data_IF_610284868330
#
_entry.id   IF_610284868330
#
_cell.length_a   1.000
_cell.length_b   1.000
_cell.length_c   1.000
_cell.angle_alpha   90.00
_cell.angle_beta   90.00
_cell.angle_gamma   90.00
#
_symmetry.space_group_name_H-M   'P 1'
#
loop_
_entity.id
_entity.type
_entity.pdbx_description
1 polymer ?
#
# COMPACT_ATOMS: atom_id res chain seq x y z
N UNK A 1 5.83 -16.40 4.26
CA UNK A 1 5.81 -15.75 2.43
C UNK A 1 7.76 -14.92 2.94
N UNK A 2 8.47 -14.73 2.17
CA UNK A 2 9.68 -14.40 2.08
C UNK A 2 9.64 -12.57 2.22
N UNK A 3 10.29 -12.06 3.38
CA UNK A 3 9.88 -10.82 3.53
C UNK A 3 11.41 -10.05 3.30
N UNK A 4 11.46 -8.98 2.78
CA UNK A 4 12.62 -8.39 2.60
C UNK A 4 13.00 -7.39 3.22
N UNK A 5 14.28 -7.33 3.79
CA UNK A 5 14.48 -6.16 5.05
C UNK A 5 15.45 -4.97 3.99
N UNK A 6 14.74 -3.64 4.39
CA UNK A 6 15.45 -2.62 3.95
C UNK A 6 15.70 -1.48 4.78
N UNK A 7 16.42 -0.50 5.04
CA UNK A 7 16.90 0.60 5.73
C UNK A 7 15.78 1.88 5.02
N UNK A 8 15.61 2.34 5.82
CA UNK A 8 14.68 3.88 5.87
C UNK A 8 14.87 4.70 6.99
N UNK A 9 15.68 5.96 6.76
CA UNK A 9 15.72 6.99 7.62
C UNK A 9 16.14 6.64 9.02
N UNK A 10 17.18 5.85 9.09
CA UNK A 10 17.90 5.19 10.20
C UNK A 10 17.48 4.26 10.74
N UNK A 11 16.13 3.75 10.22
CA UNK A 11 15.48 2.57 10.30
C UNK A 11 15.42 1.46 10.15
N UNK A 12 15.05 -0.29 10.62
CA UNK A 12 14.72 -1.38 9.64
C UNK A 12 13.42 -0.99 9.80
N UNK A 13 13.19 -1.92 8.54
CA UNK A 13 11.58 -2.78 7.71
C UNK A 13 11.96 -3.45 7.38
N UNK A 14 10.93 -4.29 7.04
CA UNK A 14 10.51 -5.68 6.33
C UNK A 14 9.51 -5.45 5.21
N UNK A 15 9.66 -5.23 4.05
CA UNK A 15 8.67 -5.59 3.17
C UNK A 15 8.00 -6.93 2.76
N UNK A 16 6.94 -7.05 2.91
CA UNK A 16 6.06 -8.33 2.57
C UNK A 16 5.54 -8.15 1.51
N UNK A 17 5.77 -9.17 0.82
CA UNK A 17 4.95 -9.68 -0.43
C UNK A 17 3.74 -9.21 -0.19
N UNK A 18 2.45 -9.24 0.50
CA UNK A 18 1.22 -8.88 0.11
C UNK A 18 1.30 -7.04 -0.05
N UNK A 19 2.36 -6.41 0.17
CA UNK A 19 2.55 -4.39 -0.22
C UNK A 19 2.56 -4.34 1.60
N UNK A 20 1.66 -5.12 2.13
CA UNK A 20 2.56 -4.92 3.91
C UNK A 20 3.87 -3.89 4.03
N UNK A 21 4.09 -3.04 5.18
CA UNK A 21 5.34 -2.44 5.64
C UNK A 21 5.30 -2.82 7.23
N UNK A 22 6.26 -3.78 7.06
CA UNK A 22 6.69 -3.97 8.96
C UNK A 22 7.53 -3.62 9.33
N UNK A 23 7.35 -2.55 10.53
CA UNK A 23 8.51 -1.75 11.12
C UNK A 23 8.59 -2.39 12.64
N UNK A 24 9.60 -3.41 12.67
CA UNK A 24 9.96 -4.52 13.76
C UNK A 24 10.39 -3.57 14.98
N UNK A 25 10.87 -2.29 15.51
CA UNK A 25 10.98 -1.68 16.51
C UNK A 25 10.23 -1.29 16.93
N UNK A 26 9.11 -0.73 15.98
CA UNK A 26 7.62 -0.34 16.77
C UNK A 26 6.56 -1.24 17.24
N UNK A 27 6.69 -2.35 16.65
CA UNK A 27 5.79 -3.77 16.50
C UNK A 27 4.52 -3.22 15.51
N UNK A 28 5.17 -2.26 14.32
CA UNK A 28 3.75 -2.03 13.75
C UNK A 28 4.21 -2.50 11.86
N UNK A 29 2.88 -2.90 12.02
CA UNK A 29 2.26 -3.39 10.87
C UNK A 29 1.55 -2.02 9.66
N UNK A 30 2.05 -1.34 8.33
CA UNK A 30 1.74 -0.07 7.68
C UNK A 30 1.08 -1.28 6.46
N UNK A 31 -0.18 -0.62 6.17
CA UNK A 31 -0.72 -0.82 4.65
C UNK A 31 -1.13 0.03 4.87
N UNK A 32 -1.63 0.56 2.99
CA UNK A 32 -2.18 1.55 2.36
C UNK A 32 -3.44 1.35 1.30
N UNK A 33 -4.07 1.98 1.03
CA UNK A 33 -4.90 1.79 -0.40
C UNK A 33 -5.71 0.98 -0.08
N UNK A 34 -6.56 -0.22 0.84
CA UNK A 34 -6.99 -1.47 1.06
C UNK A 34 -8.53 -1.40 0.20
N UNK A 35 -8.87 -0.06 -0.35
CA UNK A 35 -10.14 -0.12 -1.48
C UNK A 35 -11.07 -1.14 -0.80
N UNK A 36 -11.64 -1.53 0.68
CA UNK A 36 -12.96 -2.29 0.58
C UNK A 36 -14.51 -1.85 0.00
N UNK A 37 -15.07 -2.81 -0.82
CA UNK A 37 -16.32 -2.44 -1.34
C UNK A 37 -15.86 -1.72 -2.69
N UNK A 38 -14.93 -2.05 -2.98
CA UNK A 38 -14.84 -1.55 -4.45
C UNK A 38 -15.37 -2.02 -5.90
N UNK A 39 -15.86 -3.60 -5.18
CA UNK A 39 -16.23 -4.35 -6.56
C UNK A 39 -17.83 -3.62 -6.37
N UNK A 40 -18.12 -3.85 -5.30
CA UNK A 40 -19.94 -3.22 -5.07
C UNK A 40 -20.32 -1.97 -5.32
N UNK A 41 -19.24 -1.05 -5.50
CA UNK A 41 -18.86 0.29 -6.29
C UNK A 41 -19.75 0.15 -7.24
N UNK A 42 -18.44 -0.66 -8.45
CA UNK A 42 -19.04 -1.25 -9.40
C UNK A 42 -20.41 -1.28 -9.81
N UNK A 43 -21.29 -2.31 -9.30
CA UNK A 43 -22.52 -2.36 -9.45
C UNK A 43 -23.45 -1.43 -9.34
N UNK A 44 -23.23 -0.57 -9.01
CA UNK A 44 -24.39 1.36 -9.27
C UNK A 44 -24.36 1.43 -10.46
N UNK A 45 -23.06 1.30 -11.42
CA UNK A 45 -22.76 1.41 -12.72
C UNK A 45 -22.93 0.34 -13.92
N UNK A 46 -23.67 -0.75 -13.34
CA UNK A 46 -24.00 -1.43 -13.98
C UNK A 46 -22.99 -2.73 -14.45
N UNK A 47 -21.60 -2.60 -13.88
CA UNK A 47 -20.36 -3.69 -13.70
C UNK A 47 -20.49 -4.70 -12.67
N UNK A 48 -20.76 -5.97 -13.21
CA UNK A 48 -21.29 -6.82 -12.20
C UNK A 48 -19.77 -7.48 -11.88
N UNK A 49 -18.77 -7.39 -10.91
CA UNK A 49 -17.46 -8.02 -10.44
C UNK A 49 -18.22 -8.87 -9.33
N UNK A 50 -17.16 -10.22 -9.20
CA UNK A 50 -17.87 -10.74 -8.35
C UNK A 50 -16.94 -9.99 -6.43
N UNK A 51 -18.26 -9.80 -5.82
CA UNK A 51 -17.78 -8.96 -4.30
C UNK A 51 -17.21 -10.07 -3.72
N UNK A 52 -15.97 -10.19 -3.53
CA UNK A 52 -14.84 -11.43 -3.02
C UNK A 52 -13.87 -9.94 -2.73
N UNK A 53 -13.81 -9.56 -2.91
CA UNK A 53 -12.57 -8.21 -2.81
C UNK A 53 -12.07 -7.83 -1.37
N UNK A 54 -13.72 -7.36 -0.80
CA UNK A 54 -13.60 -7.08 0.36
C UNK A 54 -12.96 -8.11 1.85
N UNK A 55 -13.83 -9.33 1.65
CA UNK A 55 -13.21 -10.34 2.69
C UNK A 55 -11.82 -11.19 2.08
N UNK A 56 -11.43 -11.44 1.35
CA UNK A 56 -10.09 -11.58 0.83
C UNK A 56 -9.05 -10.41 1.05
N UNK A 57 -9.25 -9.44 1.19
CA UNK A 57 -8.47 -8.27 1.17
C UNK A 57 -7.80 -8.05 3.12
N UNK A 58 -9.26 -8.45 3.51
CA UNK A 58 -9.84 -8.90 5.03
C UNK A 58 -8.89 -10.41 5.78
N UNK A 59 -8.87 -11.32 4.82
CA UNK A 59 -7.98 -12.44 5.05
C UNK A 59 -6.82 -12.23 5.16
N UNK A 60 -6.59 -11.67 3.90
CA UNK A 60 -4.93 -11.39 3.61
C UNK A 60 -4.52 -10.46 4.85
N UNK A 61 -4.78 -9.33 5.59
CA UNK A 61 -4.69 -8.61 6.45
C UNK A 61 -4.50 -9.66 8.36
N UNK A 62 -5.16 -10.00 8.35
CA UNK A 62 -5.54 -10.96 9.49
C UNK A 62 -3.99 -12.09 8.87
N UNK A 63 -4.07 -12.92 7.97
CA UNK A 63 -2.70 -13.25 7.75
C UNK A 63 -1.45 -12.84 8.17
N UNK A 64 -1.51 -11.70 7.65
CA UNK A 64 0.31 -10.78 7.92
C UNK A 64 -0.27 -10.13 9.14
N UNK A 65 -0.99 -9.90 9.97
CA UNK A 65 -1.30 -9.82 11.25
C UNK A 65 -0.73 -11.09 11.47
N UNK A 66 -1.02 -12.26 11.41
CA UNK A 66 -0.62 -13.32 12.52
C UNK A 66 0.98 -13.55 12.12
N UNK A 67 1.13 -13.32 11.14
CA UNK A 67 2.79 -13.78 10.29
C UNK A 67 3.98 -13.14 10.87
N UNK A 68 3.63 -11.68 10.81
CA UNK A 68 4.49 -10.41 11.80
C UNK A 68 4.68 -10.48 13.34
N UNK A 69 3.47 -10.62 13.85
CA UNK A 69 3.20 -10.83 15.34
C UNK A 69 2.92 -9.08 16.03
N UNK A 70 2.41 -8.28 14.92
CA UNK A 70 2.32 -6.80 15.33
C UNK A 70 1.37 -6.57 16.48
N UNK A 71 1.49 -5.87 17.53
CA UNK A 71 0.63 -4.84 18.05
C UNK A 71 0.04 -3.49 17.73
N UNK A 72 0.58 -3.30 16.48
CA UNK A 72 0.03 -1.90 15.95
C UNK A 72 -0.26 -1.75 14.77
N UNK A 73 -1.14 -1.37 14.30
CA UNK A 73 -1.74 -1.57 12.84
C UNK A 73 -1.72 0.07 12.60
N UNK A 74 -0.94 0.29 11.28
CA UNK A 74 -1.61 1.75 10.87
C UNK A 74 -2.26 1.52 9.64
N UNK A 75 -3.50 2.19 9.26
CA UNK A 75 -4.11 2.49 7.85
C UNK A 75 -3.62 3.72 7.22
N UNK A 76 -2.80 3.25 5.97
CA UNK A 76 -2.01 5.06 5.47
C UNK A 76 -3.12 5.02 4.39
N UNK A 77 -4.35 5.64 5.17
CA UNK A 77 -5.77 6.09 3.86
C UNK A 77 -6.09 5.17 3.01
N UNK A 78 -7.38 5.52 2.10
CA UNK A 78 -7.91 4.82 1.37
C UNK A 78 -8.36 3.45 1.63
N UNK A 79 -8.71 3.35 3.21
CA UNK A 79 -8.84 1.94 3.69
C UNK A 79 -10.85 1.57 3.09
N UNK A 80 -11.73 2.23 2.68
CA UNK A 80 -12.85 2.30 2.23
C UNK A 80 -12.52 2.95 0.95
N UNK A 81 -13.24 1.86 -0.38
CA UNK A 81 -13.23 2.59 -1.52
C UNK A 81 -14.02 4.11 -1.62
N UNK A 82 -14.80 4.66 -1.10
CA UNK A 82 -16.03 5.73 -0.73
C UNK A 82 -16.56 5.78 0.24
N UNK A 83 -17.23 6.74 0.57
CA UNK A 83 -17.92 7.44 1.68
C UNK A 83 -19.42 6.30 1.49
N UNK A 84 -19.87 5.37 0.90
CA UNK A 84 -20.53 4.63 0.84
C UNK A 84 -20.37 3.15 1.25
N UNK A 85 -18.74 2.82 0.95
CA UNK A 85 -18.74 1.83 1.34
C UNK A 85 -18.41 0.89 2.67
N UNK A 86 -19.00 1.72 4.13
CA UNK A 86 -19.05 0.99 5.22
C UNK A 86 -20.07 0.60 4.81
N UNK A 87 -21.74 1.32 4.28
CA UNK A 87 -23.40 0.99 4.37
C UNK A 87 -23.22 -0.26 3.45
N UNK A 88 -22.45 -0.88 2.26
CA UNK A 88 -22.75 -1.69 1.46
C UNK A 88 -21.88 -2.94 1.90
N UNK A 89 -21.06 -2.83 3.33
CA UNK A 89 -20.10 -3.98 3.72
C UNK A 89 -20.85 -4.92 4.30
N UNK A 90 -21.10 -6.15 4.34
CA UNK A 90 -21.61 -7.54 4.95
C UNK A 90 -21.66 -7.17 6.24
N UNK A 91 -22.32 -7.74 6.97
CA UNK A 91 -22.18 -7.58 8.82
C UNK A 91 -21.11 -8.59 8.81
N UNK A 92 -20.81 -9.87 7.79
CA UNK A 92 -19.77 -10.78 7.75
C UNK A 92 -18.28 -10.11 8.01
N UNK A 93 -17.88 -9.72 6.88
CA UNK A 93 -16.76 -8.54 6.72
C UNK A 93 -16.89 -7.65 7.53
N UNK A 94 -17.88 -7.12 7.97
CA UNK A 94 -17.65 -5.93 9.15
C UNK A 94 -16.95 -6.67 10.78
N UNK A 95 -18.00 -7.76 10.99
CA UNK A 95 -17.47 -8.41 12.59
C UNK A 95 -16.24 -8.84 12.24
N UNK A 96 -15.34 -9.61 10.98
CA UNK A 96 -14.32 -9.81 10.57
C UNK A 96 -13.17 -8.77 10.55
N UNK A 97 -13.68 -7.46 9.94
CA UNK A 97 -12.32 -6.14 10.39
C UNK A 97 -12.37 -5.77 11.79
N UNK A 98 -13.77 -6.20 12.70
CA UNK A 98 -13.51 -5.67 13.98
C UNK A 98 -12.94 -7.10 14.86
N UNK A 99 -12.78 -8.57 14.39
CA UNK A 99 -12.08 -9.65 14.99
C UNK A 99 -10.99 -9.08 14.67
N UNK A 100 -10.08 -8.39 13.60
CA UNK A 100 -8.95 -7.99 13.53
C UNK A 100 -8.01 -7.31 13.64
N UNK A 101 -8.70 -6.17 14.43
CA UNK A 101 -8.33 -5.15 15.12
C UNK A 101 -8.93 -5.24 16.60
N UNK A 102 -9.69 -6.21 17.27
CA UNK A 102 -9.67 -6.20 18.62
C UNK A 102 -8.03 -6.49 18.72
N UNK A 103 -7.54 -6.93 18.82
CA UNK A 103 -6.00 -7.25 19.62
C UNK A 103 -4.67 -6.73 19.45
N UNK A 104 -5.39 -5.32 18.46
CA UNK A 104 -4.13 -4.86 17.90
C UNK A 104 -4.72 -3.34 18.06
N UNK A 105 -3.36 -2.48 18.42
CA UNK A 105 -3.83 -0.48 18.27
C UNK A 105 -3.60 -0.27 16.93
N UNK A 106 -4.58 -0.11 16.72
CA UNK A 106 -5.05 0.82 15.40
C UNK A 106 -5.28 2.09 15.33
N UNK A 107 -4.25 2.56 14.24
CA UNK A 107 -3.99 4.07 14.00
C UNK A 107 -5.04 4.46 12.46
N UNK A 108 -5.28 5.31 12.28
CA UNK A 108 -5.87 5.64 10.86
C UNK A 108 -5.32 6.99 10.55
N UNK A 109 -5.04 7.11 9.13
CA UNK A 109 -4.52 8.27 8.60
C UNK A 109 -5.64 8.39 7.06
N UNK A 110 -6.34 9.94 6.89
CA UNK A 110 -7.20 10.10 5.97
C UNK A 110 -6.93 9.59 4.83
N UNK A 111 -7.49 9.47 3.83
CA UNK A 111 -7.25 8.93 2.31
C UNK A 111 -8.13 10.27 1.61
N UNK A 112 -7.89 9.65 0.22
CA UNK A 112 -8.85 10.93 -0.43
C UNK A 112 -10.01 10.48 -0.93
N UNK A 113 -10.48 8.69 -1.00
CA UNK A 113 -11.75 8.34 -1.08
C UNK A 113 -12.32 7.94 0.29
N UNK A 114 -12.05 8.11 1.82
CA UNK A 114 -12.50 7.74 2.68
C UNK A 114 -12.97 9.58 3.48
N UNK A 115 -12.45 10.25 3.15
CA UNK A 115 -12.41 11.32 3.70
C UNK A 115 -13.29 11.13 4.92
N UNK A 116 -13.00 11.88 6.46
CA UNK A 116 -14.01 12.03 7.56
C UNK A 116 -14.64 10.76 8.07
N UNK A 117 -14.59 9.29 7.37
CA UNK A 117 -14.95 7.91 7.55
C UNK A 117 -14.14 7.34 8.25
N UNK A 118 -14.33 6.70 9.26
CA UNK A 118 -13.91 5.59 9.75
C UNK A 118 -15.00 4.97 10.93
N UNK A 119 -14.78 3.31 11.26
CA UNK A 119 -15.73 2.50 12.26
C UNK A 119 -15.65 3.29 12.92
N UNK A 120 -17.12 3.04 13.52
CA UNK A 120 -17.38 3.16 15.25
C UNK A 120 -16.32 2.70 15.96
N UNK A 121 -16.05 3.74 16.79
CA UNK A 121 -15.33 3.95 18.10
C UNK A 121 -13.38 4.03 17.61
N UNK A 122 -13.27 4.50 16.24
CA UNK A 122 -12.30 4.88 16.14
C UNK A 122 -12.02 6.32 15.49
N UNK A 123 -11.16 7.04 15.45
CA UNK A 123 -10.66 8.17 14.60
C UNK A 123 -9.31 8.33 13.74
N UNK A 124 -9.53 9.47 12.77
CA UNK A 124 -8.65 9.23 11.56
C UNK A 124 -7.59 10.63 12.18
N UNK A 125 -6.77 10.82 11.86
CA UNK A 125 -5.63 11.92 11.94
C UNK A 125 -4.84 12.28 9.61
N UNK A 126 -4.59 13.21 10.05
CA UNK A 126 -4.35 13.36 8.85
C UNK A 126 -3.10 13.15 8.14
N UNK A 127 -1.96 12.57 9.40
CA UNK A 127 -0.45 12.51 9.26
C UNK A 127 -0.50 12.54 10.57
N UNK A 128 0.67 11.17 11.20
CA UNK A 128 1.33 11.06 11.77
C UNK A 128 2.84 11.05 12.38
N UNK A 129 3.85 11.26 12.86
CA UNK A 129 5.13 11.55 13.23
C UNK A 129 5.14 9.95 13.97
N UNK A 130 6.01 9.04 13.35
CA UNK A 130 6.87 7.93 14.62
C UNK A 130 8.58 7.98 13.99
N UNK A 131 9.01 8.01 15.01
CA UNK A 131 10.77 7.77 15.16
C UNK A 131 11.15 8.88 14.23
N UNK A 132 10.63 10.17 14.21
CA UNK A 132 11.16 11.12 13.31
C UNK A 132 10.42 11.02 11.85
N UNK A 133 9.75 9.54 11.52
CA UNK A 133 9.09 9.73 10.11
C UNK A 133 8.04 10.24 9.89
N UNK A 134 7.17 11.15 9.31
CA UNK A 134 6.23 11.44 8.81
C UNK A 134 5.20 10.13 7.73
N UNK A 135 4.06 10.24 8.43
CA UNK A 135 3.41 8.93 7.87
C UNK A 135 2.14 9.53 7.38
N UNK A 136 1.75 9.73 6.17
CA UNK A 136 0.86 10.72 5.73
C UNK A 136 0.13 9.50 4.02
N UNK A 137 -1.22 9.87 4.16
CA UNK A 137 -2.02 9.16 2.36
C UNK A 137 -0.86 9.77 1.16
N UNK A 138 -1.08 10.55 1.10
CA UNK A 138 -0.68 11.44 0.00
C UNK A 138 0.99 11.98 0.40
N UNK A 139 2.01 11.86 -0.22
CA UNK A 139 3.37 12.46 -0.46
C UNK A 139 3.10 14.36 -0.61
N UNK A 140 3.84 14.38 0.66
CA UNK A 140 4.20 16.16 0.14
C UNK A 140 5.51 16.54 -0.10
N UNK A 141 5.61 17.02 -1.69
CA UNK A 141 7.20 17.42 -2.12
C UNK A 141 7.83 18.30 -1.72
N UNK A 142 7.16 19.31 -0.77
CA UNK A 142 7.57 19.79 0.13
C UNK A 142 7.78 19.86 1.72
N UNK A 143 7.37 18.38 2.23
CA UNK A 143 8.25 17.96 3.35
C UNK A 143 9.62 17.56 2.85
N UNK A 144 10.00 18.33 4.50
CA UNK A 144 11.98 17.87 4.46
C UNK A 144 12.36 16.71 5.58
N UNK A 145 11.52 16.42 6.43
CA UNK A 145 11.56 15.09 7.01
C UNK A 145 11.23 13.63 6.04
N UNK A 146 12.13 12.99 6.44
CA UNK A 146 11.65 11.34 5.69
C UNK A 146 10.22 11.36 5.82
N UNK A 147 9.62 10.95 4.81
CA UNK A 147 8.20 10.29 4.61
C UNK A 147 7.88 8.82 4.01
N UNK A 148 6.96 8.15 4.89
CA UNK A 148 6.26 7.12 4.29
C UNK A 148 4.69 7.45 3.71
N UNK A 149 4.81 7.31 2.37
CA UNK A 149 3.10 7.40 1.97
C UNK A 149 2.64 6.11 0.98
N UNK A 150 1.34 6.35 0.82
CA UNK A 150 0.46 5.79 0.20
C UNK A 150 -0.29 5.61 -1.10
N UNK A 151 -1.43 5.85 -1.85
CA UNK A 151 -1.97 6.59 -2.64
C UNK A 151 -1.85 6.44 -4.08
N UNK A 152 -0.58 6.31 -4.26
CA UNK A 152 0.26 6.16 -5.92
C UNK A 152 0.17 4.65 -6.67
N UNK A 153 -0.26 3.80 -5.52
CA UNK A 153 -0.33 2.38 -5.72
C UNK A 153 0.98 2.08 -6.62
N UNK A 154 1.79 2.22 -6.39
CA UNK A 154 3.09 2.24 -7.88
C UNK A 154 3.34 0.64 -7.79
N UNK A 155 3.59 0.34 -9.30
CA UNK A 155 3.99 -0.81 -9.86
C UNK A 155 4.69 -0.22 -10.85
N UNK A 156 6.07 -1.54 -11.07
CA UNK A 156 6.61 -1.39 -12.15
C UNK A 156 6.40 -2.45 -13.09
N UNK A 157 6.57 -1.85 -14.44
CA UNK A 157 7.03 -2.71 -16.09
C UNK A 157 8.29 -3.24 -16.09
N UNK A 158 8.36 -4.47 -15.72
CA UNK A 158 9.52 -5.74 -16.42
C UNK A 158 9.40 -5.74 -17.55
N UNK A 159 10.93 -5.34 -18.89
CA UNK A 159 10.68 -6.54 -19.99
C UNK A 159 12.11 -7.22 -19.59
N UNK A 160 11.52 -8.49 -19.97
CA UNK A 160 12.36 -10.13 -20.09
C UNK A 160 12.11 -10.72 -20.86
N UNK A 161 13.05 -11.37 -22.02
CA UNK A 161 12.87 -12.24 -22.75
C UNK A 161 11.47 -12.33 -23.63
N UNK A 162 11.38 -11.09 -23.96
CA UNK A 162 9.94 -10.90 -24.88
C UNK A 162 8.63 -10.95 -24.03
N UNK A 163 8.81 -11.03 -23.01
CA UNK A 163 7.60 -10.69 -22.08
C UNK A 163 7.63 -9.72 -21.13
N UNK A 164 6.26 -9.18 -21.07
CA UNK A 164 6.31 -7.83 -20.41
C UNK A 164 5.24 -8.17 -19.13
N UNK A 165 6.08 -7.99 -17.76
CA UNK A 165 5.54 -7.99 -16.49
C UNK A 165 5.28 -6.87 -15.47
N UNK A 166 4.03 -6.53 -15.25
CA UNK A 166 3.33 -5.75 -14.52
C UNK A 166 3.51 -6.14 -13.08
N UNK A 167 4.39 -5.64 -12.03
CA UNK A 167 4.05 -5.63 -10.62
C UNK A 167 4.16 -4.67 -9.39
N UNK A 168 3.25 -4.64 -8.93
CA UNK A 168 3.29 -3.62 -7.89
C UNK A 168 4.42 -4.12 -7.06
N UNK A 169 5.08 -2.78 -6.61
CA UNK A 169 5.91 -2.40 -5.62
C UNK A 169 6.24 -1.61 -4.97
N UNK A 170 7.14 -1.72 -3.59
CA UNK A 170 7.30 -0.09 -3.42
C UNK A 170 8.46 0.73 -3.76
N UNK A 171 8.55 1.64 -3.64
CA UNK A 171 9.35 2.91 -4.22
C UNK A 171 10.25 3.58 -3.07
N UNK A 172 11.27 3.03 -2.79
CA UNK A 172 12.69 3.78 -1.95
C UNK A 172 12.96 4.90 -2.96
N UNK A 173 13.29 6.00 -2.34
CA UNK A 173 14.04 6.94 -2.55
C UNK A 173 14.95 7.56 -1.46
N UNK A 174 15.57 9.00 -1.18
CA UNK A 174 16.48 9.15 -0.26
C UNK A 174 15.57 9.46 1.21
N UNK A 175 14.71 9.73 1.26
CA UNK A 175 13.86 10.82 1.91
C UNK A 175 12.42 10.23 1.85
N UNK A 176 11.72 9.26 1.14
CA UNK A 176 10.63 8.92 0.47
C UNK A 176 10.58 7.02 0.54
N UNK A 177 9.29 6.58 0.82
CA UNK A 177 8.92 5.12 0.66
C UNK A 177 7.58 5.40 0.46
N UNK A 178 6.99 4.96 -0.98
CA UNK A 178 6.00 4.74 -1.07
C UNK A 178 5.37 3.12 -1.22
N UNK A 179 4.38 2.99 -0.54
CA UNK A 179 4.24 1.35 -0.38
C UNK A 179 2.90 0.81 -1.64
N UNK A 180 2.75 -0.04 -2.05
CA UNK A 180 2.15 -0.58 -3.20
C UNK A 180 0.42 -1.16 -2.41
N UNK A 181 -0.39 -0.31 -3.17
CA UNK A 181 -1.83 -0.92 -2.40
C UNK A 181 -1.86 -2.06 -2.22
N UNK A 182 -2.75 -2.47 -0.91
CA UNK A 182 -2.52 -3.59 -0.35
C UNK A 182 -4.08 -4.38 -0.75
N UNK A 183 -4.90 -3.60 -1.42
CA UNK A 183 -6.11 -4.15 -1.95
C UNK A 183 -5.65 -5.17 -2.66
N UNK A 184 -7.04 -6.30 -2.64
CA UNK A 184 -6.68 -7.30 -3.57
C UNK A 184 -7.56 -6.30 -5.50
N UNK A 185 -8.44 -5.72 -5.35
CA UNK A 185 -9.18 -5.16 -6.30
C UNK A 185 -8.43 -4.19 -6.59
N UNK A 186 -7.14 -3.52 -6.64
CA UNK A 186 -6.51 -2.28 -6.87
C UNK A 186 -5.76 -2.16 -7.69
N UNK A 187 -5.81 -0.93 -8.86
CA UNK A 187 -5.07 -0.98 -9.83
C UNK A 187 -3.32 -0.26 -9.41
N UNK A 188 -2.60 0.10 -10.66
CA UNK A 188 -1.46 0.86 -9.36
C UNK A 188 -0.80 1.84 -11.10
N UNK A 189 -0.05 2.93 -10.13
CA UNK A 189 0.20 4.02 -11.31
C UNK A 189 1.66 3.25 -11.81
N UNK A 190 2.41 3.41 -13.10
CA UNK A 190 3.52 2.96 -13.43
C UNK A 190 4.36 3.61 -12.81
N UNK A 191 5.74 3.18 -12.20
CA UNK A 191 6.72 4.29 -11.33
C UNK A 191 7.41 5.08 -13.04
N UNK A 192 7.06 5.04 -13.78
CA UNK A 192 7.55 6.16 -14.43
C UNK A 192 6.43 7.16 -14.86
N UNK A 193 5.40 7.20 -14.45
CA UNK A 193 4.38 8.48 -14.63
C UNK A 193 4.82 9.47 -13.91
N UNK A 194 4.26 10.70 -13.93
CA UNK A 194 5.05 12.29 -13.97
C UNK A 194 4.58 12.38 -12.68
N UNK A 195 3.32 11.86 -11.89
CA UNK A 195 3.08 11.83 -10.53
C UNK A 195 4.33 10.83 -9.77
N UNK A 196 5.41 10.92 -10.20
CA UNK A 196 5.99 9.77 -9.14
C UNK A 196 7.51 10.48 -9.91
N UNK A 197 7.37 11.40 -10.29
CA UNK A 197 9.02 12.15 -10.89
C UNK A 197 9.78 12.47 -9.97
N UNK A 198 9.13 12.87 -8.70
CA UNK A 198 10.16 13.48 -7.89
C UNK A 198 10.69 12.80 -7.21
N UNK A 199 10.58 11.49 -7.40
CA UNK A 199 10.87 10.00 -6.61
C UNK A 199 12.34 9.67 -7.56
N UNK A 200 12.43 10.00 -8.60
CA UNK A 200 13.49 9.73 -9.98
C UNK A 200 14.83 9.90 -9.86
N UNK A 201 15.49 9.33 -8.65
CA UNK A 201 17.08 9.66 -9.16
C UNK A 201 18.10 8.59 -8.82
N UNK A 202 19.43 8.74 -9.00
CA UNK A 202 20.32 7.67 -8.64
C UNK A 202 19.90 6.84 -7.15
N UNK A 203 19.46 7.22 -6.17
CA UNK A 203 19.03 6.30 -5.05
C UNK A 203 17.82 5.45 -5.17
N UNK A 204 17.14 6.07 -6.19
CA UNK A 204 15.54 5.21 -6.13
C UNK A 204 15.70 3.97 -6.10
N UNK A 205 15.36 2.93 -5.53
CA UNK A 205 15.09 1.57 -5.86
C UNK A 205 13.84 1.20 -5.49
N UNK A 206 13.29 0.09 -6.45
CA UNK A 206 12.19 -0.83 -6.86
C UNK A 206 12.21 -1.73 -6.10
N UNK A 207 10.71 -2.35 -5.03
CA UNK A 207 11.07 -3.70 -4.27
C UNK A 207 9.93 -4.29 -5.24
N UNK A 208 9.84 -5.32 -6.26
CA UNK A 208 8.45 -5.91 -7.00
C UNK A 208 8.33 -7.20 -5.88
N UNK A 209 6.79 -7.13 -6.02
CA UNK A 209 6.29 -8.07 -5.49
C UNK A 209 6.17 -8.75 -5.77
N UNK A 210 6.96 -10.45 -5.67
CA UNK A 210 6.73 -11.54 -6.21
C UNK A 210 4.71 -12.33 -5.86
N UNK A 211 4.89 -13.56 -5.68
CA UNK A 211 3.93 -14.38 -5.47
C UNK A 211 4.20 -14.46 -3.73
N UNK A 212 5.23 -14.78 -3.54
CA UNK A 212 5.88 -14.99 -1.99
C UNK A 212 6.95 -14.76 -1.95
N UNK A 213 7.57 -13.48 -1.99
CA UNK A 213 8.81 -12.78 -1.96
C UNK A 213 8.76 -11.79 -2.59
N UNK A 214 9.64 -10.73 -1.87
CA UNK A 214 10.35 -9.33 -2.05
C UNK A 214 11.09 -9.58 -3.30
N UNK A 215 11.57 -8.86 -4.48
CA UNK A 215 12.84 -8.59 -5.36
C UNK A 215 13.23 -7.40 -5.97
N UNK A 216 14.48 -7.29 -5.65
CA UNK A 216 14.95 -5.90 -6.03
C UNK A 216 15.31 -6.51 -8.01
N UNK A 217 14.63 -5.57 -9.02
CA UNK A 217 15.00 -5.39 -9.88
C UNK A 217 16.43 -5.24 -10.70
N UNK A 218 17.39 -6.39 -11.61
CA UNK A 218 18.36 -5.83 -11.94
C UNK A 218 18.28 -4.17 -12.53
N UNK A 219 19.34 -3.41 -12.13
CA UNK A 219 19.78 -1.98 -12.84
C UNK A 219 19.26 -1.82 -13.96
N UNK A 220 18.83 -1.27 -14.64
CA UNK A 220 18.22 -0.89 -16.22
C UNK A 220 16.99 -1.69 -15.93
N UNK A 221 16.35 -2.90 -15.61
CA UNK A 221 15.30 -2.99 -16.25
C UNK A 221 13.93 -2.31 -15.89
N UNK A 222 13.66 -1.58 -14.80
CA UNK A 222 13.01 -0.54 -14.41
C UNK A 222 12.97 0.22 -14.91
N UNK A 223 14.25 1.03 -15.75
CA UNK A 223 14.60 2.40 -15.57
C UNK A 223 14.57 2.66 -17.12
N UNK A 224 14.19 1.85 -18.30
CA UNK A 224 14.88 1.99 -19.30
C UNK A 224 13.67 1.70 -20.68
N UNK A 225 12.59 2.61 -20.94
CA UNK A 225 12.11 2.45 -22.24
C UNK A 225 11.89 3.60 -23.08
N UNK A 226 12.62 4.55 -23.15
CA UNK A 226 13.11 5.65 -23.77
C UNK A 226 13.66 5.32 -25.76
N UNK A 227 13.36 4.08 -25.36
CA UNK A 227 14.29 3.24 -26.89
C UNK A 227 13.01 3.19 -28.05
N UNK A 228 12.23 2.42 -27.50
CA UNK A 228 10.76 1.91 -28.26
C UNK A 228 10.03 3.06 -29.37
N UNK A 229 10.05 4.29 -29.08
CA UNK A 229 9.51 5.53 -29.87
C UNK A 229 10.23 6.23 -31.22
N UNK A 230 11.10 5.29 -31.19
CA UNK A 230 12.11 5.47 -32.53
C UNK A 230 12.09 4.45 -33.81
N UNK A 231 10.75 4.14 -34.47
CA UNK A 231 10.75 3.59 -35.92
C UNK A 231 9.34 3.72 -36.37
#
# INVERSE_FOLDING_TARGET
MSRKATEFAGHGFELHPSGALFWPDESLLIVGDLHLEKASSYHASGQFLPPYDTGQTLARLAAVLAETGASRLLFLGDVFHDGRAWSRMSDADKALLFDILAPVESIWVEGNHDQSFVPPGHSAVTEIEIGGIVLRHIMDEAEGRPEISAHYHPAAVIHHRGSRVRRPCFVRAADRLIIPAFGVLTGGLDCRDDALAALRGRDTQLFLLGKDDVFVPPAGLAADNRRSRRR
#
